data_IF_066434984503
#
_entry.id   IF_066434984503
#
_cell.length_a   1.000
_cell.length_b   1.000
_cell.length_c   1.000
_cell.angle_alpha   90.00
_cell.angle_beta   90.00
_cell.angle_gamma   90.00
#
_symmetry.space_group_name_H-M   'P 1'
#
loop_
_entity.id
_entity.type
_entity.pdbx_description
1 polymer ?
#
# COMPACT_ATOMS: atom_id res chain seq x y z
N UNK A 1 22.22 4.70 -28.09
CA UNK A 1 21.22 3.80 -28.84
C UNK A 1 19.97 3.78 -27.82
N UNK A 2 19.12 4.60 -28.76
CA UNK A 2 17.61 4.62 -28.21
C UNK A 2 16.95 2.85 -28.52
N UNK A 3 16.47 2.47 -27.42
CA UNK A 3 16.10 0.94 -26.98
C UNK A 3 14.78 1.57 -27.31
N UNK A 4 14.02 1.05 -28.38
CA UNK A 4 12.46 0.84 -28.43
C UNK A 4 11.38 -0.04 -27.64
N UNK A 5 10.36 -0.04 -27.43
CA UNK A 5 9.92 -0.84 -26.35
C UNK A 5 9.48 -2.27 -27.01
N UNK A 6 9.49 -2.18 -28.96
CA UNK A 6 9.70 -3.70 -28.69
C UNK A 6 10.81 -4.25 -29.04
N UNK A 7 12.13 -3.78 -28.98
CA UNK A 7 13.57 -4.02 -28.87
C UNK A 7 13.17 -4.50 -27.66
N UNK A 8 13.18 -3.87 -26.61
CA UNK A 8 13.27 -4.14 -24.93
C UNK A 8 12.24 -5.31 -25.05
N UNK A 9 11.23 -5.89 -25.58
CA UNK A 9 10.29 -6.87 -25.33
C UNK A 9 11.21 -7.60 -26.02
N UNK A 10 11.74 -7.82 -26.73
CA UNK A 10 12.76 -8.52 -27.36
C UNK A 10 13.45 -9.29 -26.58
N UNK A 11 14.21 -8.56 -26.32
CA UNK A 11 15.16 -8.73 -25.07
C UNK A 11 15.06 -9.23 -23.91
N UNK A 12 13.98 -8.95 -22.92
CA UNK A 12 13.10 -9.30 -21.77
C UNK A 12 12.78 -11.29 -22.47
N UNK A 13 12.07 -11.09 -23.59
CA UNK A 13 11.78 -12.44 -24.23
C UNK A 13 13.00 -13.64 -24.33
N UNK A 14 13.86 -13.31 -24.69
CA UNK A 14 14.96 -13.80 -24.69
C UNK A 14 15.97 -14.26 -23.62
N UNK A 15 15.83 -13.33 -22.40
CA UNK A 15 16.42 -13.49 -21.29
C UNK A 15 15.30 -14.74 -20.74
N UNK A 16 14.13 -14.30 -20.63
CA UNK A 16 12.92 -15.08 -19.90
C UNK A 16 12.88 -16.81 -20.52
N UNK A 17 13.65 -16.89 -22.24
CA UNK A 17 13.37 -18.27 -22.52
C UNK A 17 14.70 -18.44 -22.11
N UNK A 18 16.32 -18.00 -22.05
CA UNK A 18 17.08 -18.44 -21.77
C UNK A 18 17.42 -18.88 -19.61
N UNK A 19 16.34 -18.48 -19.35
CA UNK A 19 15.86 -18.60 -18.06
C UNK A 19 15.58 -19.67 -17.92
N UNK A 20 14.68 -20.11 -18.35
CA UNK A 20 13.57 -21.70 -18.44
C UNK A 20 14.98 -22.22 -18.83
N UNK A 21 15.39 -22.27 -20.00
CA UNK A 21 16.68 -23.33 -20.82
C UNK A 21 17.13 -23.79 -19.41
N UNK A 22 17.65 -22.68 -18.77
CA UNK A 22 18.73 -22.81 -17.68
C UNK A 22 18.22 -23.52 -16.37
N UNK A 23 16.97 -23.24 -15.95
CA UNK A 23 16.26 -23.65 -15.27
C UNK A 23 15.65 -25.13 -15.00
N UNK A 24 15.53 -25.20 -16.12
CA UNK A 24 14.24 -26.58 -16.14
C UNK A 24 15.65 -27.42 -17.43
N UNK A 25 16.93 -28.11 -17.27
CA UNK A 25 17.66 -29.02 -17.70
C UNK A 25 17.10 -30.16 -18.61
N UNK A 26 17.50 -30.41 -19.57
CA UNK A 26 17.15 -31.62 -20.03
C UNK A 26 18.32 -32.25 -21.03
N UNK A 27 18.53 -33.09 -20.43
CA UNK A 27 19.60 -33.91 -21.25
C UNK A 27 19.56 -34.72 -22.72
N UNK A 28 18.46 -34.48 -23.10
CA UNK A 28 18.08 -34.96 -25.06
C UNK A 28 18.41 -33.83 -25.91
N UNK A 29 19.23 -33.63 -26.94
CA UNK A 29 19.61 -32.05 -27.36
C UNK A 29 18.56 -31.90 -28.31
N UNK A 30 18.15 -32.91 -28.73
CA UNK A 30 16.76 -33.10 -29.65
C UNK A 30 15.77 -31.77 -29.02
N UNK A 31 15.69 -32.73 -28.00
CA UNK A 31 14.04 -31.92 -26.64
C UNK A 31 14.65 -30.64 -26.63
N UNK A 32 16.21 -30.49 -25.81
CA UNK A 32 16.38 -29.00 -25.49
C UNK A 32 16.19 -27.99 -26.46
N UNK A 33 16.06 -28.21 -27.98
CA UNK A 33 16.14 -27.52 -29.04
C UNK A 33 14.65 -27.36 -30.08
N UNK A 34 13.58 -28.65 -29.88
CA UNK A 34 12.24 -28.43 -30.25
C UNK A 34 11.68 -27.28 -29.01
N UNK A 35 12.29 -27.42 -27.67
CA UNK A 35 11.57 -26.87 -26.51
C UNK A 35 11.94 -25.00 -26.39
N UNK A 36 13.44 -24.78 -26.98
CA UNK A 36 13.93 -24.07 -27.78
C UNK A 36 13.30 -22.94 -28.94
N UNK A 37 13.21 -23.71 -29.62
CA UNK A 37 11.63 -24.09 -30.88
C UNK A 37 10.75 -22.89 -30.12
N UNK A 38 9.75 -23.69 -29.24
CA UNK A 38 8.56 -23.65 -28.76
C UNK A 38 8.82 -22.15 -27.93
N UNK A 39 9.46 -22.12 -27.09
CA UNK A 39 9.26 -21.05 -26.22
C UNK A 39 9.89 -19.38 -27.12
N UNK A 40 10.60 -19.89 -28.26
CA UNK A 40 9.90 -18.34 -29.21
C UNK A 40 9.02 -18.33 -30.35
N UNK A 41 8.16 -18.95 -30.11
CA UNK A 41 7.11 -19.24 -31.10
C UNK A 41 6.44 -18.16 -30.50
N UNK A 42 5.70 -17.12 -31.31
CA UNK A 42 4.51 -15.95 -30.94
C UNK A 42 3.90 -16.56 -29.37
N UNK A 43 3.39 -15.94 -28.30
CA UNK A 43 2.51 -16.38 -27.51
C UNK A 43 2.59 -17.40 -26.64
N UNK A 44 3.72 -17.90 -26.72
CA UNK A 44 4.49 -19.16 -25.78
C UNK A 44 4.39 -18.39 -24.54
N UNK A 45 5.74 -17.73 -24.54
CA UNK A 45 6.23 -17.28 -23.17
C UNK A 45 5.99 -15.35 -23.53
N UNK A 46 5.50 -15.06 -24.73
CA UNK A 46 5.50 -13.64 -24.38
C UNK A 46 4.82 -13.23 -25.86
N UNK A 47 3.74 -11.76 -25.62
CA UNK A 47 2.95 -11.59 -26.98
C UNK A 47 3.85 -9.98 -27.46
N UNK A 48 3.59 -9.87 -28.54
CA UNK A 48 3.86 -8.62 -29.28
C UNK A 48 3.34 -7.29 -28.27
N UNK A 49 4.15 -6.38 -28.01
CA UNK A 49 3.79 -5.67 -26.94
C UNK A 49 2.96 -5.07 -27.59
N UNK A 50 1.39 -4.33 -27.32
CA UNK A 50 0.75 -3.42 -27.67
C UNK A 50 1.15 -1.73 -26.97
N UNK A 51 0.75 -1.17 -27.64
CA UNK A 51 1.37 0.54 -27.90
C UNK A 51 0.06 1.20 -27.32
N UNK A 52 -0.20 1.46 -26.46
CA UNK A 52 -1.89 2.02 -26.40
C UNK A 52 -1.69 3.33 -25.50
N UNK A 53 -2.00 4.74 -26.46
CA UNK A 53 -2.20 5.89 -25.79
C UNK A 53 -3.30 5.92 -25.10
N UNK A 54 -3.02 5.65 -23.54
CA UNK A 54 -4.23 6.01 -22.80
C UNK A 54 -5.06 7.67 -22.62
N UNK A 55 -5.96 7.72 -23.54
CA UNK A 55 -6.45 8.89 -23.11
C UNK A 55 -6.16 9.56 -21.63
N UNK A 56 -5.99 10.88 -21.61
CA UNK A 56 -5.45 11.42 -20.03
C UNK A 56 -7.15 11.94 -19.62
N UNK A 57 -7.31 11.21 -18.27
CA UNK A 57 -8.83 11.36 -17.94
C UNK A 57 -8.85 12.98 -17.90
N UNK A 58 -10.50 13.28 -17.37
CA UNK A 58 -10.59 14.46 -17.40
C UNK A 58 -9.90 14.96 -15.68
N UNK A 59 -9.32 16.44 -15.76
CA UNK A 59 -8.71 16.93 -14.51
C UNK A 59 -10.14 17.61 -13.37
N UNK A 60 -9.94 17.40 -12.27
CA UNK A 60 -10.75 18.22 -11.79
C UNK A 60 -10.04 19.30 -11.12
N UNK A 61 -10.53 19.57 -9.58
CA UNK A 61 -9.53 20.43 -8.90
C UNK A 61 -8.22 19.97 -8.60
N UNK A 62 -7.64 20.39 -7.47
CA UNK A 62 -6.49 20.14 -6.64
C UNK A 62 -7.20 19.81 -5.42
N UNK A 63 -6.30 19.01 -4.67
CA UNK A 63 -6.89 17.99 -3.87
C UNK A 63 -6.47 19.50 -2.76
N UNK A 64 -5.77 20.61 -2.50
CA UNK A 64 -6.09 21.77 -1.03
C UNK A 64 -6.51 22.62 -1.82
N UNK A 65 -7.18 22.63 -3.11
CA UNK A 65 -8.40 23.56 -3.24
C UNK A 65 -9.75 23.05 -3.20
N UNK A 66 -9.81 22.00 -2.82
CA UNK A 66 -11.59 21.34 -2.79
C UNK A 66 -12.21 21.88 -2.00
N UNK A 67 -11.87 22.09 -0.65
CA UNK A 67 -12.37 22.92 0.32
C UNK A 67 -13.83 22.55 0.87
N UNK A 68 -13.66 21.46 1.26
CA UNK A 68 -14.80 20.20 1.33
C UNK A 68 -15.06 20.49 3.65
N UNK A 69 -16.58 20.85 3.43
CA UNK A 69 -16.75 21.41 5.04
C UNK A 69 -16.38 20.13 6.01
N UNK A 70 -16.37 18.40 5.22
CA UNK A 70 -16.41 17.43 6.29
C UNK A 70 -14.76 16.79 6.48
N UNK A 71 -14.00 17.78 5.24
CA UNK A 71 -12.53 16.71 5.27
C UNK A 71 -11.69 18.03 5.69
N UNK A 72 -10.79 17.26 6.31
CA UNK A 72 -9.80 17.77 7.11
C UNK A 72 -9.31 19.24 6.28
N UNK A 73 -8.46 20.14 7.25
CA UNK A 73 -7.73 21.04 6.06
C UNK A 73 -6.25 19.84 5.77
N UNK A 74 -5.81 19.43 6.33
CA UNK A 74 -4.33 18.23 6.30
C UNK A 74 -4.55 17.39 6.02
N UNK A 75 -5.60 16.98 4.96
CA UNK A 75 -6.14 16.01 4.41
C UNK A 75 -4.72 16.27 2.88
N UNK A 76 -4.69 17.03 2.33
CA UNK A 76 -3.73 17.39 1.54
C UNK A 76 -2.15 16.94 1.49
N UNK A 77 -1.71 17.41 2.65
CA UNK A 77 -0.22 17.24 3.19
C UNK A 77 -0.31 16.04 3.63
N UNK A 78 -0.50 15.57 4.66
CA UNK A 78 -0.59 13.63 4.52
C UNK A 78 -0.79 13.00 2.92
N UNK A 79 -1.40 13.46 2.30
CA UNK A 79 -1.68 12.73 1.44
C UNK A 79 -0.52 12.51 0.76
N UNK A 80 0.22 14.04 0.69
CA UNK A 80 1.23 14.02 -0.50
C UNK A 80 1.96 13.22 -0.07
N UNK A 81 2.57 13.10 0.67
CA UNK A 81 3.75 12.24 1.18
C UNK A 81 3.87 10.47 0.29
N UNK A 82 2.75 10.46 -0.01
CA UNK A 82 2.35 8.92 -0.30
C UNK A 82 1.26 8.75 -1.74
N UNK A 83 0.91 9.49 -2.04
CA UNK A 83 -0.02 10.05 -2.99
C UNK A 83 0.75 11.20 -4.08
N UNK A 84 0.52 11.19 -5.31
CA UNK A 84 0.52 12.09 -6.39
C UNK A 84 0.01 13.43 -6.46
N UNK A 85 -1.14 13.29 -5.03
CA UNK A 85 -2.30 14.82 -4.97
C UNK A 85 -1.64 16.22 -4.96
N UNK A 86 -0.14 16.64 -4.79
CA UNK A 86 0.72 17.86 -5.20
C UNK A 86 1.33 18.04 -6.29
N UNK A 87 1.19 16.64 -7.15
CA UNK A 87 2.17 16.85 -8.52
C UNK A 87 1.02 17.10 -9.50
N UNK A 88 -0.27 16.76 -9.80
CA UNK A 88 -1.18 16.31 -10.49
C UNK A 88 -2.71 17.41 -9.76
N UNK A 89 -3.62 17.56 -10.11
CA UNK A 89 -5.01 17.51 -10.05
C UNK A 89 -5.43 16.42 -9.63
N UNK A 90 -6.13 16.40 -9.10
CA UNK A 90 -7.27 15.08 -9.25
C UNK A 90 -7.80 14.63 -10.11
N UNK A 91 -8.09 13.24 -10.44
CA UNK A 91 -8.78 13.31 -11.71
C UNK A 91 -10.13 13.04 -11.80
N UNK A 92 -11.09 13.44 -12.68
CA UNK A 92 -12.65 13.42 -12.11
C UNK A 92 -13.45 12.42 -11.29
N UNK A 93 -12.90 11.00 -11.18
CA UNK A 93 -13.17 9.99 -10.64
C UNK A 93 -13.28 10.23 -9.01
N UNK A 94 -11.50 10.94 -9.06
CA UNK A 94 -11.45 11.25 -7.34
C UNK A 94 -11.71 11.88 -6.71
N UNK A 95 -12.25 12.95 -7.68
CA UNK A 95 -12.74 14.25 -7.15
C UNK A 95 -14.48 13.72 -6.72
N UNK A 96 -15.24 12.95 -7.49
CA UNK A 96 -16.06 12.45 -7.63
C UNK A 96 -16.14 11.66 -6.26
N UNK A 97 -15.37 10.97 -6.45
CA UNK A 97 -15.52 9.73 -4.90
C UNK A 97 -15.32 10.53 -3.80
N UNK A 98 -14.44 11.27 -3.81
CA UNK A 98 -13.88 12.39 -2.59
C UNK A 98 -15.39 13.29 -2.07
N UNK A 99 -15.90 13.75 -3.11
CA UNK A 99 -17.41 14.67 -2.70
C UNK A 99 -18.60 13.61 -2.27
N UNK A 100 -18.50 12.25 -3.23
CA UNK A 100 -19.30 11.48 -2.28
C UNK A 100 -19.46 10.72 -1.21
N UNK A 101 -18.58 10.77 -0.79
CA UNK A 101 -18.04 9.79 0.28
C UNK A 101 -18.64 10.20 1.72
N UNK A 102 -19.66 11.18 1.55
CA UNK A 102 -20.42 11.62 2.98
C UNK A 102 -21.52 12.10 2.55
N UNK A 103 -22.94 11.94 3.23
CA UNK A 103 -24.14 12.61 2.83
C UNK A 103 -23.63 14.13 3.52
N UNK A 104 -24.61 14.80 3.00
CA UNK A 104 -24.53 16.58 3.63
C UNK A 104 -25.08 16.61 5.11
N UNK A 105 -25.47 15.87 5.87
CA UNK A 105 -25.04 15.47 7.47
C UNK A 105 -23.85 15.38 8.20
N UNK A 106 -22.69 14.65 7.05
CA UNK A 106 -21.45 14.38 7.04
C UNK A 106 -21.16 12.49 7.30
N UNK A 107 -22.18 11.93 7.77
CA UNK A 107 -22.62 10.20 7.63
C UNK A 107 -22.03 10.01 6.03
N UNK A 108 -21.32 8.72 6.57
CA UNK A 108 -20.41 7.76 5.15
C UNK A 108 -21.20 7.08 4.34
N UNK A 109 -20.59 6.96 2.92
CA UNK A 109 -22.04 6.58 2.28
C UNK A 109 -21.32 5.62 1.58
N UNK A 110 -21.86 4.24 1.24
CA UNK A 110 -21.42 3.30 0.75
C UNK A 110 -21.09 4.03 -1.02
N UNK A 111 -20.47 3.23 -1.50
CA UNK A 111 -19.38 3.61 -3.16
C UNK A 111 -19.00 2.54 -4.25
N UNK A 112 -19.46 2.76 -5.06
CA UNK A 112 -18.75 1.59 -6.17
C UNK A 112 -17.80 2.91 -6.97
N UNK A 113 -17.04 2.82 -7.48
CA UNK A 113 -15.88 3.35 -8.39
C UNK A 113 -16.00 2.31 -9.57
N UNK A 114 -16.47 2.33 -10.37
CA UNK A 114 -16.40 2.05 -12.19
C UNK A 114 -15.53 2.89 -12.81
N UNK A 115 -14.16 2.67 -12.90
CA UNK A 115 -13.29 3.60 -13.51
C UNK A 115 -12.50 2.46 -14.53
N UNK A 116 -11.98 2.75 -15.54
CA UNK A 116 -10.31 2.32 -16.52
C UNK A 116 -9.49 2.29 -15.84
N UNK A 117 -8.95 1.31 -15.97
CA UNK A 117 -6.87 1.37 -16.02
C UNK A 117 -6.46 2.10 -15.84
N UNK A 118 -5.49 2.72 -14.73
CA UNK A 118 -4.85 3.68 -14.77
C UNK A 118 -5.68 5.45 -14.04
N UNK A 119 -6.83 4.67 -13.71
CA UNK A 119 -7.79 6.46 -13.29
C UNK A 119 -7.66 6.38 -11.55
N UNK A 120 -6.72 6.12 -11.52
CA UNK A 120 -6.14 6.80 -9.74
C UNK A 120 -7.52 5.90 -8.91
N UNK A 121 -7.79 4.32 -8.81
CA UNK A 121 -8.77 4.07 -7.89
C UNK A 121 -8.10 4.24 -6.58
N UNK A 122 -6.99 3.89 -7.02
CA UNK A 122 -6.34 3.82 -5.49
C UNK A 122 -6.97 5.10 -4.90
N UNK A 123 -6.48 6.44 -5.44
CA UNK A 123 -6.87 7.72 -4.72
C UNK A 123 -8.44 7.69 -4.34
N UNK A 124 -9.19 7.33 -5.42
CA UNK A 124 -10.45 7.27 -4.93
C UNK A 124 -11.43 6.43 -3.35
N UNK A 125 -10.05 5.19 -2.89
CA UNK A 125 -10.70 5.08 -2.06
C UNK A 125 -10.00 5.63 -0.64
N UNK A 126 -8.48 5.63 -0.97
CA UNK A 126 -7.48 6.28 0.18
C UNK A 126 -7.98 7.69 0.62
N UNK A 127 -8.17 8.67 -0.47
CA UNK A 127 -8.69 10.05 0.34
C UNK A 127 -9.08 9.87 1.07
N UNK A 128 -10.76 9.33 0.96
CA UNK A 128 -11.73 8.80 1.40
C UNK A 128 -11.54 8.94 3.55
N UNK A 129 -10.28 7.23 3.31
CA UNK A 129 -10.24 6.68 4.49
C UNK A 129 -9.17 7.12 5.08
N UNK A 130 -8.29 8.09 4.90
CA UNK A 130 -7.26 9.24 4.87
C UNK A 130 -8.48 10.02 5.94
N UNK A 131 -9.12 10.66 5.07
CA UNK A 131 -9.85 12.05 6.03
C UNK A 131 -10.88 11.37 6.78
N UNK A 132 -11.37 10.43 6.64
CA UNK A 132 -12.41 9.93 8.01
C UNK A 132 -11.19 9.79 9.07
N UNK A 133 -9.81 8.66 9.42
CA UNK A 133 -8.97 8.95 10.08
C UNK A 133 -8.63 10.24 10.86
N UNK A 134 -8.45 11.30 9.73
CA UNK A 134 -8.12 12.51 10.15
C UNK A 134 -9.05 13.28 10.76
N UNK A 135 -10.07 13.19 10.40
CA UNK A 135 -11.61 13.81 11.41
C UNK A 135 -11.44 13.26 13.02
N UNK A 136 -11.07 12.02 13.27
CA UNK A 136 -11.19 11.34 14.37
C UNK A 136 -9.49 11.78 15.14
N UNK A 137 -8.33 11.77 14.16
CA UNK A 137 -7.01 11.72 14.82
C UNK A 137 -6.77 13.50 15.69
N UNK A 138 -7.59 14.79 14.37
CA UNK A 138 -6.94 15.53 14.98
C UNK A 138 -7.74 16.24 16.22
N UNK A 139 -8.39 15.39 17.19
CA UNK A 139 -9.03 14.94 18.26
C UNK A 139 -8.28 14.05 19.16
N UNK A 140 -7.10 13.44 18.88
CA UNK A 140 -6.73 12.78 20.08
C UNK A 140 -6.37 13.28 21.13
N UNK A 141 -6.36 12.36 22.15
CA UNK A 141 -5.28 13.15 23.27
C UNK A 141 -4.14 12.89 22.90
N UNK A 142 -3.06 13.83 23.55
CA UNK A 142 -1.56 13.52 23.24
C UNK A 142 -2.01 12.01 24.68
N UNK A 143 -0.39 11.30 23.93
CA UNK A 143 -0.40 10.17 24.30
C UNK A 143 0.57 10.46 26.25
N UNK A 144 0.34 9.52 27.20
CA UNK A 144 1.19 9.57 28.44
C UNK A 144 2.55 9.91 28.21
N UNK A 145 2.97 9.15 27.28
CA UNK A 145 4.77 8.99 27.30
C UNK A 145 5.51 8.62 26.16
N UNK A 146 6.58 9.10 25.45
CA UNK A 146 7.01 8.05 24.32
C UNK A 146 6.85 6.59 23.86
N UNK A 147 6.88 6.56 22.91
CA UNK A 147 6.56 5.12 22.49
C UNK A 147 7.72 4.59 22.69
N UNK A 148 7.92 2.73 23.55
CA UNK A 148 8.26 1.67 23.74
C UNK A 148 8.21 0.69 22.52
N UNK A 149 9.19 0.07 22.32
CA UNK A 149 9.31 -1.35 21.88
C UNK A 149 7.90 -2.26 22.32
N UNK A 150 7.53 -3.39 21.93
CA UNK A 150 6.88 -4.11 22.43
C UNK A 150 7.31 -4.88 23.18
N UNK A 151 7.42 -5.56 24.70
CA UNK A 151 8.49 -6.80 25.28
C UNK A 151 7.24 -7.76 26.11
N UNK A 152 8.21 -8.82 25.57
CA UNK A 152 7.69 -9.70 26.45
C UNK A 152 7.70 -9.73 28.84
N UNK A 153 6.54 -9.07 29.47
CA UNK A 153 7.04 -8.97 30.44
C UNK A 153 6.85 -10.49 31.58
N UNK A 154 7.82 -11.06 31.87
CA UNK A 154 8.58 -12.29 32.42
C UNK A 154 7.45 -12.47 33.63
N UNK A 155 7.36 -11.19 34.34
CA UNK A 155 6.70 -11.78 35.69
C UNK A 155 5.04 -11.24 35.93
N UNK A 156 4.76 -10.75 34.98
CA UNK A 156 3.08 -10.52 34.66
C UNK A 156 2.86 -11.93 33.46
N UNK A 157 3.70 -12.28 33.08
CA UNK A 157 3.43 -13.36 32.20
C UNK A 157 2.23 -12.63 31.09
N UNK A 158 2.97 -11.28 30.82
CA UNK A 158 1.99 -10.91 29.04
C UNK A 158 2.61 -9.89 28.62
N UNK A 159 2.35 -9.96 27.39
CA UNK A 159 2.63 -9.23 26.04
C UNK A 159 2.38 -7.68 25.69
N UNK A 160 3.65 -6.61 26.92
CA UNK A 160 3.03 -5.41 26.77
C UNK A 160 3.16 -5.02 25.47
N UNK A 161 2.39 -4.10 24.51
CA UNK A 161 2.29 -3.50 23.37
C UNK A 161 2.72 -2.60 22.70
N UNK A 162 3.35 -2.19 22.22
CA UNK A 162 3.66 -1.28 21.91
C UNK A 162 3.42 0.15 21.89
N UNK A 163 2.62 -0.09 21.54
CA UNK A 163 1.25 1.26 21.74
C UNK A 163 0.29 1.58 23.29
N UNK A 164 1.19 0.67 24.21
CA UNK A 164 0.63 0.77 25.48
C UNK A 164 0.71 2.10 26.08
N UNK A 165 1.21 3.07 25.64
CA UNK A 165 0.87 4.61 25.68
C UNK A 165 0.23 5.08 25.50
N UNK A 166 -0.50 5.08 24.23
CA UNK A 166 -1.86 5.39 23.57
C UNK A 166 -3.00 5.92 24.89
N UNK A 167 -3.69 6.76 24.96
CA UNK A 167 -4.88 7.38 25.29
C UNK A 167 -6.04 7.32 24.73
N UNK A 168 -5.92 7.52 23.81
CA UNK A 168 -7.34 7.63 22.44
C UNK A 168 -7.70 5.53 22.80
N UNK A 169 -9.19 5.69 22.53
CA UNK A 169 -9.89 4.65 22.03
C UNK A 169 -9.08 3.51 20.73
N UNK A 170 -8.81 2.15 21.23
CA UNK A 170 -8.28 1.59 20.89
C UNK A 170 -9.34 0.98 19.79
N UNK A 171 -9.10 1.03 18.21
CA UNK A 171 -10.19 0.49 16.88
C UNK A 171 -9.47 0.37 15.81
N UNK A 172 -10.05 -0.65 15.35
CA UNK A 172 -10.04 -0.65 13.76
C UNK A 172 -10.36 0.27 12.81
N UNK A 173 -9.98 1.41 12.25
CA UNK A 173 -10.55 2.05 11.29
C UNK A 173 -10.82 2.33 10.08
N UNK A 174 -9.89 0.90 9.61
CA UNK A 174 -10.08 0.80 7.62
C UNK A 174 -10.03 -0.70 7.78
N UNK A 175 -10.32 -1.28 7.12
CA UNK A 175 -9.60 -2.85 6.00
C UNK A 175 -10.21 -2.94 4.98
N UNK A 176 -9.13 -2.69 4.27
CA UNK A 176 -8.68 -2.86 2.64
C UNK A 176 -7.87 -4.15 2.11
N UNK A 177 -9.46 -4.78 1.42
CA UNK A 177 -9.30 -6.04 1.37
C UNK A 177 -8.80 -6.08 -0.33
N UNK A 178 -7.10 -6.92 -0.36
CA UNK A 178 -7.50 -6.71 -1.79
C UNK A 178 -7.25 -8.73 -2.47
N UNK A 179 -7.26 -8.60 -3.83
CA UNK A 179 -7.96 -10.22 -3.85
C UNK A 179 -6.54 -10.79 -3.96
N UNK A 180 -5.68 -10.11 -4.11
CA UNK A 180 -4.00 -10.56 -4.58
C UNK A 180 -2.77 -9.99 -3.67
N UNK A 181 -1.64 -11.09 -2.98
CA UNK A 181 -0.74 -10.51 -2.14
C UNK A 181 0.48 -9.31 -3.13
N UNK A 182 0.28 -9.78 -4.22
CA UNK A 182 0.95 -8.63 -5.20
C UNK A 182 0.51 -7.15 -4.92
N UNK A 183 -0.84 -7.12 -5.29
CA UNK A 183 -1.28 -5.54 -4.88
C UNK A 183 -1.37 -5.45 -3.16
N UNK A 184 -1.38 -5.95 -2.31
CA UNK A 184 -1.04 -5.76 -1.17
C UNK A 184 -0.22 -5.10 -0.89
N UNK A 185 0.96 -5.94 -1.76
CA UNK A 185 2.40 -5.32 -1.32
C UNK A 185 2.74 -4.25 -2.16
N UNK A 186 2.02 -3.84 -3.09
CA UNK A 186 2.32 -2.58 -3.99
C UNK A 186 1.72 -1.44 -3.18
N UNK A 187 0.47 -1.93 -2.35
CA UNK A 187 -0.33 -0.67 -1.84
C UNK A 187 0.27 -0.50 -0.12
N UNK A 188 0.71 -1.60 0.13
CA UNK A 188 1.72 -0.98 1.70
C UNK A 188 2.76 -0.40 1.41
N UNK A 189 3.74 -0.61 -0.12
CA UNK A 189 4.70 0.67 -0.03
C UNK A 189 4.25 2.42 -0.11
N UNK A 190 2.63 2.17 -0.68
CA UNK A 190 2.51 3.52 -0.65
C UNK A 190 2.03 4.02 0.96
N UNK A 191 0.76 3.29 1.52
CA UNK A 191 1.01 3.73 2.71
C UNK A 191 2.24 3.96 3.51
N UNK A 192 3.25 3.17 3.84
CA UNK A 192 4.70 3.53 4.08
C UNK A 192 4.84 5.04 4.04
N UNK A 193 4.97 5.28 2.81
CA UNK A 193 5.55 6.61 2.14
C UNK A 193 4.74 7.62 3.12
N UNK A 194 2.96 7.31 2.58
CA UNK A 194 2.23 8.08 3.11
C UNK A 194 2.50 8.47 4.67
N UNK A 195 2.15 7.40 5.73
CA UNK A 195 2.08 7.72 7.02
C UNK A 195 3.27 7.03 7.79
N UNK A 196 4.65 6.54 7.34
CA UNK A 196 5.61 6.16 8.04
C UNK A 196 6.93 6.32 7.21
N UNK A 197 7.07 7.54 6.24
CA UNK A 197 7.91 7.75 5.96
C UNK A 197 8.64 8.83 7.45
N UNK A 198 9.86 8.99 7.07
CA UNK A 198 10.14 9.91 8.37
C UNK A 198 9.50 11.19 8.50
N UNK A 199 9.39 11.83 7.28
CA UNK A 199 8.66 13.52 6.81
C UNK A 199 6.93 13.03 7.84
N UNK A 200 6.75 11.90 6.93
CA UNK A 200 5.19 11.99 7.28
C UNK A 200 4.61 11.69 8.79
N UNK A 201 6.00 10.94 9.52
CA UNK A 201 5.84 10.76 11.51
C UNK A 201 5.74 11.66 12.00
N UNK A 202 7.17 12.44 11.20
CA UNK A 202 7.80 14.35 11.57
C UNK A 202 6.01 15.08 12.08
N UNK A 203 5.54 15.11 10.66
CA UNK A 203 4.48 15.57 10.33
C UNK A 203 3.06 15.25 11.32
N UNK A 204 2.90 14.20 11.62
CA UNK A 204 2.05 13.14 12.05
C UNK A 204 2.00 13.62 13.61
N UNK A 205 3.44 13.98 14.26
CA UNK A 205 3.22 14.15 15.98
C UNK A 205 3.34 15.70 16.19
N UNK A 206 3.60 16.34 15.23
CA UNK A 206 3.43 17.90 15.00
C UNK A 206 1.77 18.06 15.10
N UNK A 207 1.07 17.48 14.16
CA UNK A 207 0.20 17.79 13.83
C UNK A 207 -1.42 17.05 14.72
N UNK A 208 -1.04 16.36 15.49
CA UNK A 208 -1.66 14.93 15.98
C UNK A 208 -1.62 14.68 17.47
N UNK A 209 -0.73 15.62 18.30
CA UNK A 209 -0.22 15.74 19.42
C UNK A 209 0.32 14.50 19.83
N UNK A 210 1.23 14.30 18.74
CA UNK A 210 2.29 12.80 19.14
C UNK A 210 1.93 11.75 19.17
N UNK A 211 0.83 11.95 18.29
CA UNK A 211 -0.39 10.40 18.02
C UNK A 211 0.35 9.94 16.42
N UNK A 212 0.43 9.00 16.26
CA UNK A 212 0.80 7.99 15.15
C UNK A 212 -0.83 7.35 14.52
N UNK A 213 -0.91 7.19 12.78
CA UNK A 213 -1.70 6.26 12.48
C UNK A 213 -0.87 5.00 12.12
N UNK A 214 -1.39 4.37 12.44
CA UNK A 214 -0.81 2.75 12.28
C UNK A 214 -1.47 1.95 10.89
N UNK A 215 -0.99 1.41 10.45
CA UNK A 215 -1.44 0.22 9.67
C UNK A 215 -0.77 -1.17 9.57
N UNK A 216 -0.75 -2.06 9.11
CA UNK A 216 -0.58 -3.52 9.37
C UNK A 216 -1.10 -4.18 7.70
N UNK A 217 -0.29 -5.49 7.77
CA UNK A 217 -0.68 -6.35 6.99
C UNK A 217 -1.07 -7.37 7.30
N UNK A 218 -1.74 -8.01 6.87
CA UNK A 218 -2.55 -9.60 7.06
C UNK A 218 -2.47 -9.87 5.63
N UNK A 219 -1.23 -11.50 5.25
CA UNK A 219 -1.80 -12.05 5.12
C UNK A 219 -1.55 -13.71 5.11
N UNK A 220 -1.16 -14.83 4.09
CA UNK A 220 -1.14 -16.02 4.57
C UNK A 220 0.14 -16.09 4.87
N UNK A 221 1.31 -15.02 4.77
CA UNK A 221 2.65 -15.25 5.34
C UNK A 221 2.89 -14.56 6.58
N UNK A 222 1.84 -13.82 7.17
CA UNK A 222 2.10 -13.34 8.55
C UNK A 222 2.16 -14.66 9.02
N UNK A 223 3.02 -14.40 10.31
CA UNK A 223 3.20 -15.35 11.71
C UNK A 223 2.44 -15.13 12.17
N UNK A 224 1.69 -16.42 13.14
CA UNK A 224 0.87 -16.66 14.06
C UNK A 224 1.94 -16.40 15.33
N UNK A 225 1.48 -15.43 16.54
CA UNK A 225 2.21 -15.63 17.82
C UNK A 225 2.44 -16.68 18.30
N UNK A 226 1.83 -17.96 17.86
CA UNK A 226 1.76 -19.13 18.49
C UNK A 226 1.46 -19.14 19.73
N UNK A 227 1.65 -20.71 20.91
CA UNK A 227 0.84 -21.00 22.16
C UNK A 227 1.69 -20.50 22.65
N UNK A 228 1.23 -19.82 24.15
CA UNK A 228 1.93 -19.24 25.10
C UNK A 228 2.92 -19.97 25.90
N UNK A 229 2.55 -21.37 25.64
CA UNK A 229 3.86 -22.04 26.54
C UNK A 229 4.69 -22.57 25.26
N UNK A 230 4.69 -22.12 24.49
CA UNK A 230 5.80 -22.47 23.30
C UNK A 230 6.86 -21.36 23.11
N UNK A 231 7.67 -21.26 24.26
CA UNK A 231 8.77 -20.06 24.52
C UNK A 231 9.74 -20.35 23.09
N UNK A 232 10.16 -21.14 22.25
CA UNK A 232 11.21 -20.84 20.96
C UNK A 232 10.90 -19.63 19.84
N UNK A 233 9.36 -19.32 20.12
CA UNK A 233 9.25 -17.99 19.41
C UNK A 233 9.35 -16.84 19.79
N UNK A 234 9.06 -17.14 21.26
CA UNK A 234 9.89 -16.01 21.87
C UNK A 234 10.78 -15.61 21.75
N UNK A 235 12.13 -16.66 21.99
CA UNK A 235 13.68 -16.86 21.42
C UNK A 235 13.93 -16.17 20.59
N UNK A 236 13.03 -16.23 19.35
CA UNK A 236 13.31 -16.34 17.89
C UNK A 236 13.23 -14.31 17.81
N UNK A 237 12.01 -14.09 18.65
CA UNK A 237 11.37 -12.70 18.30
C UNK A 237 12.92 -11.65 18.35
N UNK A 238 13.83 -11.78 20.38
CA UNK A 238 14.93 -11.23 20.48
C UNK A 238 15.99 -10.65 19.19
N UNK A 239 15.77 -12.21 18.71
CA UNK A 239 16.85 -11.78 16.80
C UNK A 239 16.30 -11.13 16.30
N UNK A 240 15.06 -10.76 16.25
CA UNK A 240 14.31 -9.37 15.21
C UNK A 240 14.10 -8.29 15.66
N UNK A 241 14.82 -7.99 17.15
CA UNK A 241 14.98 -6.77 17.76
C UNK A 241 16.18 -6.13 17.82
N UNK A 242 17.47 -6.86 17.55
CA UNK A 242 18.76 -6.99 17.42
C UNK A 242 19.32 -6.49 16.15
N UNK A 243 18.31 -6.44 14.78
CA UNK A 243 18.40 -6.22 13.47
C UNK A 243 17.90 -4.59 13.15
#
# INVERSE_FOLDING_TARGET
MRQSPHTLAAELKEMLCTYLETAYRISHPAVVQERANLLRMPEVVSQIPFIETTPRFSTGAWLRHLGLPWIPRELPELARFGLPTNRFPLWTPQEEALRAAWAEDGSPRDRIVASGTGSGKTECFYLPILADILREALHWSAPNSAGSPGEWHSRGRVWLHSRRYETRPAALRAIVLYPMNALVNDQLRRLRRTLASDEALAWQREHLQGNLIYFARYTSQTEVPGRPHQDWRRRQWNKYQDK
#
